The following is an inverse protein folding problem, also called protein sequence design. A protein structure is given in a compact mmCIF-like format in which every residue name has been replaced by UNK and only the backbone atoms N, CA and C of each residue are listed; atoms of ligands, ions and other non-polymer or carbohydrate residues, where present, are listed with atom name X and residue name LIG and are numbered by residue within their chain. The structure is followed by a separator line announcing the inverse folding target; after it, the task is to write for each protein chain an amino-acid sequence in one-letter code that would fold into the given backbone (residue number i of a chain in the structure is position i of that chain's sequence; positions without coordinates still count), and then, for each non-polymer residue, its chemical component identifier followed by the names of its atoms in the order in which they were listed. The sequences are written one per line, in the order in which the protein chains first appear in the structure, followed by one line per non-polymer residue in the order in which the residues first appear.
data_IF_523504156363
#
_entry.id   IF_523504156363
#
_cell.length_a   1.000
_cell.length_b   1.000
_cell.length_c   1.000
_cell.angle_alpha   90.00
_cell.angle_beta   90.00
_cell.angle_gamma   90.00
#
_symmetry.space_group_name_H-M   'P 1'
#
loop_
_entity.id
_entity.type
_entity.pdbx_description
1 polymer ?
#
# COMPACT_ATOMS: atom_id res chain seq x y z
N UNK A 1 -8.95 -2.69 14.68
CA UNK A 1 -8.42 -3.33 16.02
C UNK A 1 -7.43 -1.88 16.12
N UNK A 2 -6.82 -1.71 15.56
CA UNK A 2 -5.75 -0.45 16.14
C UNK A 2 -6.82 0.48 16.68
N UNK A 3 -7.45 1.07 16.60
CA UNK A 3 -8.19 2.65 16.47
C UNK A 3 -8.76 2.12 18.24
N UNK A 4 -9.46 0.43 18.01
CA UNK A 4 -10.16 0.25 19.45
C UNK A 4 -8.70 -0.22 20.67
N UNK A 5 -7.79 -0.80 20.55
CA UNK A 5 -6.24 -0.19 21.15
C UNK A 5 -5.51 1.12 21.51
N UNK A 6 -5.96 1.62 20.63
CA UNK A 6 -5.71 3.42 21.03
C UNK A 6 -6.75 3.74 22.04
N UNK A 7 -8.17 3.00 21.83
CA UNK A 7 -9.03 4.16 22.83
C UNK A 7 -8.67 3.28 24.27
N UNK A 8 -8.11 2.18 24.07
CA UNK A 8 -7.75 1.27 25.87
C UNK A 8 -7.12 1.99 26.02
N UNK A 9 -5.79 2.19 25.67
CA UNK A 9 -4.37 2.63 25.90
C UNK A 9 -4.08 3.97 25.05
N UNK A 10 -4.59 4.86 25.80
CA UNK A 10 -4.40 6.37 24.98
C UNK A 10 -2.68 6.37 25.11
N UNK A 11 -2.50 7.48 23.69
CA UNK A 11 -0.99 6.94 23.68
C UNK A 11 -1.17 9.06 23.60
N UNK A 12 -0.22 9.76 23.71
CA UNK A 12 0.24 11.36 23.04
C UNK A 12 0.59 11.46 21.49
N UNK A 13 0.06 11.90 20.86
CA UNK A 13 0.17 12.30 19.24
C UNK A 13 0.13 11.48 18.28
N UNK A 14 0.49 11.72 16.96
CA UNK A 14 0.51 10.56 16.27
C UNK A 14 1.04 9.16 15.75
N UNK A 15 0.83 8.19 15.61
CA UNK A 15 1.16 7.13 15.70
C UNK A 15 0.75 6.11 14.37
N UNK A 16 1.53 6.12 13.81
CA UNK A 16 1.79 5.40 12.22
C UNK A 16 0.71 3.93 12.34
N UNK A 17 0.22 3.24 11.46
CA UNK A 17 -0.48 1.77 11.70
C UNK A 17 -0.06 1.63 10.33
N UNK A 18 0.64 0.26 10.24
CA UNK A 18 1.11 -0.07 9.54
C UNK A 18 1.25 -1.89 9.73
N UNK A 19 1.52 -2.83 8.84
CA UNK A 19 2.15 -3.80 9.06
C UNK A 19 3.40 -4.05 9.17
N UNK A 20 4.15 -5.16 10.06
CA UNK A 20 5.39 -4.95 9.94
C UNK A 20 6.58 -5.26 8.53
N UNK A 21 7.44 -5.22 8.55
CA UNK A 21 8.04 -4.75 7.28
C UNK A 21 7.80 -3.59 6.00
N UNK A 22 8.51 -3.74 4.79
CA UNK A 22 7.93 -3.38 3.62
C UNK A 22 7.85 -4.03 2.40
N UNK A 23 7.12 -3.57 1.28
CA UNK A 23 7.08 -4.25 -0.10
C UNK A 23 6.97 -3.24 -1.13
N UNK A 24 7.78 -3.56 -2.07
CA UNK A 24 7.85 -2.89 -3.31
C UNK A 24 6.71 -2.82 -4.00
N UNK A 25 6.17 -1.65 -4.76
CA UNK A 25 5.57 -1.50 -5.52
C UNK A 25 5.27 -2.77 -6.98
N UNK A 26 6.71 -2.95 -7.68
CA UNK A 26 6.70 -3.84 -8.70
C UNK A 26 6.50 -5.26 -8.24
N UNK A 27 7.00 -5.72 -7.03
CA UNK A 27 6.26 -6.96 -6.40
C UNK A 27 4.80 -7.02 -6.10
N UNK A 28 4.28 -5.97 -5.37
CA UNK A 28 3.01 -5.68 -5.21
C UNK A 28 2.11 -6.19 -6.66
N UNK A 29 2.48 -5.51 -7.40
CA UNK A 29 1.50 -5.38 -8.52
C UNK A 29 1.91 -6.82 -9.75
N UNK A 30 3.09 -7.31 -9.20
CA UNK A 30 3.10 -8.70 -9.89
C UNK A 30 2.19 -9.71 -9.32
N UNK A 31 2.49 -9.54 -8.10
CA UNK A 31 1.71 -10.50 -7.49
C UNK A 31 0.04 -10.49 -7.31
N UNK A 32 -0.59 -9.37 -7.68
CA UNK A 32 -1.93 -9.01 -7.92
C UNK A 32 -1.94 -9.29 -9.72
N UNK A 33 -1.22 -10.15 -10.35
CA UNK A 33 -1.42 -10.87 -11.45
C UNK A 33 -1.23 -9.66 -12.59
N UNK A 34 -0.80 -8.54 -12.35
CA UNK A 34 -0.70 -7.72 -13.17
C UNK A 34 1.11 -7.34 -14.28
N UNK A 35 0.92 -6.86 -15.17
CA UNK A 35 2.06 -7.09 -16.37
C UNK A 35 2.64 -5.34 -15.82
N UNK A 36 3.85 -5.64 -15.52
CA UNK A 36 4.48 -4.13 -14.65
C UNK A 36 5.72 -3.27 -16.08
N UNK A 37 5.65 -1.92 -16.73
CA UNK A 37 6.39 -1.64 -17.50
C UNK A 37 6.91 -0.16 -17.03
N UNK A 38 8.33 -0.80 -17.14
CA UNK A 38 9.43 0.62 -15.95
C UNK A 38 8.78 1.68 -17.19
N UNK A 39 9.09 3.07 -16.65
CA UNK A 39 8.71 4.46 -16.78
C UNK A 39 10.13 4.72 -16.95
N UNK A 40 10.51 5.54 -17.67
CA UNK A 40 12.25 5.94 -17.50
C UNK A 40 11.46 7.52 -16.63
N UNK A 41 12.17 7.86 -15.80
CA UNK A 41 12.31 9.44 -15.45
C UNK A 41 11.32 10.35 -15.57
N UNK A 42 12.36 10.30 -17.24
CA UNK A 42 11.61 12.05 -17.69
C UNK A 42 10.46 11.93 -18.45
N UNK A 43 10.25 10.24 -18.81
CA UNK A 43 9.19 10.22 -19.05
C UNK A 43 7.51 10.15 -18.64
N UNK A 44 8.04 10.42 -16.88
CA UNK A 44 6.74 9.74 -15.86
C UNK A 44 6.18 10.72 -16.37
N UNK A 45 6.28 12.60 -16.04
CA UNK A 45 5.28 13.61 -16.40
C UNK A 45 4.51 13.18 -17.47
N UNK A 46 4.73 13.21 -18.87
CA UNK A 46 3.89 12.91 -20.23
C UNK A 46 3.18 11.34 -20.05
N UNK A 47 3.49 10.61 -18.98
CA UNK A 47 2.75 9.25 -19.10
C UNK A 47 1.68 9.28 -17.84
N UNK A 48 2.12 9.99 -16.90
CA UNK A 48 1.01 10.49 -15.99
C UNK A 48 0.40 11.61 -16.63
N UNK A 49 0.12 12.35 -17.55
CA UNK A 49 -0.73 13.21 -18.40
C UNK A 49 -1.57 12.58 -19.44
N UNK A 50 -0.89 11.68 -19.62
CA UNK A 50 -1.75 10.72 -20.70
C UNK A 50 -2.95 10.04 -20.35
N UNK A 51 -2.13 9.40 -18.93
CA UNK A 51 -3.68 8.76 -18.23
C UNK A 51 -4.83 9.64 -17.64
N UNK A 52 -4.17 10.46 -17.27
CA UNK A 52 -5.22 11.99 -16.86
C UNK A 52 -6.46 12.18 -17.81
N UNK A 53 -5.40 12.44 -19.38
CA UNK A 53 -6.31 12.28 -20.52
C UNK A 53 -7.66 11.46 -20.87
N UNK A 54 -6.75 9.82 -20.47
CA UNK A 54 -7.69 8.15 -20.48
C UNK A 54 -8.99 8.57 -19.95
N UNK A 55 -8.78 9.44 -18.49
CA UNK A 55 -9.80 9.54 -17.63
C UNK A 55 -9.41 9.03 -16.09
N UNK A 56 -8.11 8.61 -16.29
CA UNK A 56 -7.61 8.18 -14.61
C UNK A 56 -7.64 9.55 -13.76
N UNK A 57 -7.70 8.57 -12.60
CA UNK A 57 -7.80 10.12 -11.12
C UNK A 57 -6.62 11.14 -11.80
N UNK A 58 -6.62 11.62 -11.66
CA UNK A 58 -5.58 12.74 -10.86
C UNK A 58 -4.50 12.56 -9.61
N UNK A 59 -3.24 12.00 -10.23
CA UNK A 59 -2.51 12.07 -9.28
C UNK A 59 -1.91 13.00 -7.95
N UNK A 60 -2.13 12.95 -7.30
CA UNK A 60 -1.73 14.18 -6.60
C UNK A 60 -0.03 14.43 -6.12
N UNK A 61 0.22 15.44 -6.51
CA UNK A 61 1.97 15.61 -6.33
C UNK A 61 2.60 14.36 -5.06
N UNK A 62 2.00 14.28 -3.84
CA UNK A 62 1.96 13.59 -2.01
C UNK A 62 2.60 12.02 -3.40
N UNK A 63 1.54 11.78 -4.24
CA UNK A 63 0.94 10.24 -4.43
C UNK A 63 2.14 10.04 -5.65
N UNK A 64 2.60 10.94 -6.41
CA UNK A 64 3.33 10.89 -7.34
C UNK A 64 4.84 10.33 -6.88
N UNK A 65 5.29 11.54 -5.40
CA UNK A 65 6.45 11.36 -4.89
C UNK A 65 6.21 9.95 -4.09
N UNK A 66 5.33 9.04 -3.59
CA UNK A 66 5.36 8.05 -3.19
C UNK A 66 5.57 6.68 -4.34
N UNK A 67 4.92 7.04 -5.61
CA UNK A 67 5.01 6.12 -6.43
C UNK A 67 6.56 6.41 -6.95
N UNK A 68 7.10 7.33 -6.51
CA UNK A 68 9.00 7.31 -6.88
C UNK A 68 9.64 6.87 -6.40
N UNK A 69 9.37 7.49 -4.62
CA UNK A 69 10.55 6.59 -3.81
C UNK A 69 9.92 5.79 -2.65
N UNK A 70 8.54 5.55 -3.11
CA UNK A 70 8.02 4.22 -1.89
C UNK A 70 7.45 5.27 -0.29
N UNK A 71 7.35 4.75 0.32
CA UNK A 71 7.01 5.30 1.54
C UNK A 71 6.97 4.10 2.67
N UNK A 72 7.70 4.17 3.54
CA UNK A 72 7.75 2.95 4.83
C UNK A 72 7.47 4.08 5.76
N UNK A 73 6.85 3.41 7.22
CA UNK A 73 6.41 4.05 8.14
C UNK A 73 7.15 3.34 9.82
N UNK A 74 7.59 4.18 10.33
CA UNK A 74 7.85 3.59 11.79
C UNK A 74 6.92 3.02 12.66
N UNK A 75 6.48 1.72 13.18
CA UNK A 75 5.68 1.09 14.05
C UNK A 75 5.61 0.53 15.15
N UNK A 76 6.98 1.04 15.35
CA UNK A 76 7.29 0.94 16.83
C UNK A 76 6.55 1.48 18.62
N UNK A 77 6.03 2.61 17.86
CA UNK A 77 5.45 3.37 18.63
C UNK A 77 3.68 2.09 18.39
N UNK A 78 3.42 2.05 17.88
CA UNK A 78 2.18 1.27 17.57
C UNK A 78 2.26 -0.19 18.22
N UNK A 79 3.23 -0.14 18.18
CA UNK A 79 3.72 -1.90 18.99
C UNK A 79 4.13 -2.38 20.69
N UNK A 80 5.13 -0.70 20.84
CA UNK A 80 5.65 -0.35 22.53
C UNK A 80 4.28 0.45 23.35
N UNK A 81 4.14 1.23 22.38
CA UNK A 81 3.30 2.38 23.14
C UNK A 81 1.62 1.91 22.89
N UNK A 82 1.18 1.74 22.16
CA UNK A 82 -0.60 1.42 21.98
C UNK A 82 -0.56 -0.16 22.34
N UNK A 83 0.84 -0.68 22.02
CA UNK A 83 0.43 -2.39 22.43
C UNK A 83 -0.20 -3.29 21.47
N UNK A 84 -0.31 -2.66 20.46
CA UNK A 84 -1.13 -3.24 19.00
C UNK A 84 0.22 -4.00 18.01
N UNK A 85 -0.29 -5.22 17.83
CA UNK A 85 0.70 -5.44 16.80
C UNK A 85 -0.67 -6.30 15.76
N UNK A 86 -0.16 -5.87 14.51
CA UNK A 86 -1.27 -6.32 13.62
C UNK A 86 -1.15 -7.61 13.16
N UNK A 87 -2.07 -8.33 13.03
CA UNK A 87 -1.66 -9.67 12.46
C UNK A 87 -1.09 -10.36 11.48
N UNK A 88 -0.88 -9.52 10.24
CA UNK A 88 -0.66 -9.86 9.34
C UNK A 88 1.01 -8.68 9.25
N UNK A 89 2.04 -8.86 8.48
CA UNK A 89 3.14 -8.00 8.11
C UNK A 89 3.00 -7.59 6.94
N UNK A 90 3.14 -6.57 6.43
CA UNK A 90 2.40 -5.56 5.64
C UNK A 90 3.07 -6.57 3.79
N UNK A 91 4.02 -7.34 4.00
CA UNK A 91 4.42 -8.90 2.69
C UNK A 91 3.08 -9.59 2.99
N UNK A 92 2.14 -9.96 3.74
CA UNK A 92 1.93 -11.31 3.95
C UNK A 92 0.39 -10.50 3.80
N UNK A 93 0.21 -9.60 4.49
CA UNK A 93 -1.03 -8.49 3.99
C UNK A 93 -1.35 -8.28 2.45
N UNK A 94 -0.59 -8.06 1.66
CA UNK A 94 -0.07 -8.29 0.59
C UNK A 94 -0.67 -9.25 -0.16
N UNK A 95 -0.24 -10.46 0.02
CA UNK A 95 -0.43 -11.82 -0.29
C UNK A 95 -1.57 -11.94 -0.05
N UNK A 96 -2.38 -11.85 1.12
CA UNK A 96 -3.41 -12.62 1.19
C UNK A 96 -4.47 -11.97 0.17
N UNK A 97 -4.21 -10.37 0.24
CA UNK A 97 -5.12 -9.94 -0.50
C UNK A 97 -5.13 -10.17 -1.79
N UNK A 98 -3.78 -10.46 -2.52
CA UNK A 98 -3.78 -11.19 -3.86
C UNK A 98 -4.29 -12.55 -3.79
N UNK A 99 -4.03 -13.27 -3.66
CA UNK A 99 -4.91 -14.49 -3.22
C UNK A 99 -6.49 -14.19 -3.11
N UNK A 100 -6.67 -13.70 -2.11
CA UNK A 100 -8.13 -13.16 -2.34
C UNK A 100 -9.04 -12.71 -4.24
N UNK A 101 -8.12 -11.65 -4.18
CA UNK A 101 -8.45 -11.02 -5.75
C UNK A 101 -8.42 -12.07 -6.46
N UNK A 102 -7.33 -13.04 -7.13
CA UNK A 102 -7.27 -14.15 -7.77
C UNK A 102 -8.29 -15.18 -7.52
N UNK A 103 -9.15 -15.43 -6.28
CA UNK A 103 -10.22 -16.33 -6.27
C UNK A 103 -11.67 -16.00 -6.90
N UNK A 104 -11.75 -14.03 -6.47
CA UNK A 104 -12.56 -13.67 -7.06
C UNK A 104 -13.00 -13.52 -8.63
N UNK A 105 -11.24 -13.21 -8.85
CA UNK A 105 -11.72 -13.43 -10.28
C UNK A 105 -11.61 -14.64 -11.36
N UNK A 106 -11.91 -15.94 -10.49
CA UNK A 106 -11.48 -17.44 -11.24
C UNK A 106 -13.26 -17.03 -10.90
N UNK A 107 -13.99 -16.98 -9.65
CA UNK A 107 -15.42 -17.10 -9.55
C UNK A 107 -16.29 -16.19 -10.37
N UNK A 108 -16.20 -15.05 -10.98
CA UNK A 108 -16.50 -14.54 -11.95
C UNK A 108 -16.43 -14.73 -13.56
N UNK A 109 -15.43 -15.73 -14.07
CA UNK A 109 -15.12 -16.51 -15.17
C UNK A 109 -15.65 -17.83 -15.26
N UNK A 110 -16.42 -17.93 -14.18
CA UNK A 110 -17.25 -19.26 -14.36
C UNK A 110 -18.83 -19.02 -14.37
#
# INVERSE_FOLDING_TARGET
DALAAAVRRPVRGPVNVAGEGTIGLARMVHRAGRATVPIAGPLFGAVVGAARRAGMADLSEDFRRLLRYGRAVDVTRLVEEVGFRPRLSTPDAVAAWADARHAAAKERAT
#
